data_IF_138683687477
#
_entry.id   IF_138683687477
#
_cell.length_a   1.000
_cell.length_b   1.000
_cell.length_c   1.000
_cell.angle_alpha   90.00
_cell.angle_beta   90.00
_cell.angle_gamma   90.00
#
_symmetry.space_group_name_H-M   'P 1'
#
loop_
_entity.id
_entity.type
_entity.pdbx_description
1 polymer ?
#
# COMPACT_ATOMS: atom_id res chain seq x y z
N UNK A 1 -20.22 10.44 5.21
CA UNK A 1 -19.36 10.38 3.87
C UNK A 1 -18.17 11.17 3.79
N UNK A 2 -17.28 10.15 4.07
CA UNK A 2 -15.51 11.01 4.61
C UNK A 2 -15.31 10.44 3.01
N UNK A 3 -15.76 10.79 1.66
CA UNK A 3 -14.67 10.82 0.66
C UNK A 3 -13.40 11.28 0.69
N UNK A 4 -12.44 11.12 0.72
CA UNK A 4 -11.10 11.20 0.88
C UNK A 4 -10.66 11.68 -0.88
N UNK A 5 -10.49 12.97 -0.94
CA UNK A 5 -10.21 13.83 -2.50
C UNK A 5 -8.71 13.43 -3.22
N UNK A 6 -8.91 13.11 -4.18
CA UNK A 6 -7.44 13.20 -4.66
C UNK A 6 -6.90 14.28 -4.58
N UNK A 7 -4.93 14.40 -4.37
CA UNK A 7 -4.45 15.20 -3.86
C UNK A 7 -4.00 15.80 -5.07
N UNK A 8 -3.93 15.30 -6.58
CA UNK A 8 -3.75 16.30 -7.62
C UNK A 8 -4.64 16.72 -7.81
N UNK A 9 -5.74 16.34 -8.31
CA UNK A 9 -6.96 16.96 -9.31
C UNK A 9 -8.35 17.98 -8.40
N UNK A 10 -8.25 17.73 -6.86
CA UNK A 10 -9.11 17.95 -6.19
C UNK A 10 -10.84 17.06 -6.08
N UNK A 11 -10.63 16.02 -6.90
CA UNK A 11 -11.83 15.45 -7.34
C UNK A 11 -11.91 14.39 -6.14
N UNK A 12 -13.14 14.08 -5.61
CA UNK A 12 -13.53 12.66 -4.74
C UNK A 12 -12.97 11.47 -5.65
N UNK A 13 -12.50 10.49 -4.48
CA UNK A 13 -11.79 9.39 -5.01
C UNK A 13 -13.35 8.15 -4.67
N UNK A 14 -13.56 7.30 -5.48
CA UNK A 14 -14.52 6.26 -4.56
C UNK A 14 -13.84 5.02 -4.16
N UNK A 15 -14.03 4.60 -3.04
CA UNK A 15 -12.89 3.37 -2.35
C UNK A 15 -12.60 2.43 -3.74
N UNK A 16 -11.21 1.68 -3.47
CA UNK A 16 -10.85 1.35 -4.11
C UNK A 16 -11.36 0.07 -4.49
N UNK A 17 -12.39 -1.02 -3.53
CA UNK A 17 -13.21 -1.71 -4.06
C UNK A 17 -14.68 -1.23 -4.27
N UNK A 18 -14.65 -0.17 -4.89
CA UNK A 18 -16.07 0.25 -5.19
C UNK A 18 -16.02 -0.12 -6.74
N UNK A 19 -17.45 -1.28 -6.88
CA UNK A 19 -17.35 -1.78 -8.24
C UNK A 19 -17.86 -0.70 -9.27
N UNK A 20 -18.95 0.00 -8.68
CA UNK A 20 -20.29 0.86 -8.84
C UNK A 20 -19.08 1.93 -10.15
N UNK A 21 -18.17 2.67 -9.80
CA UNK A 21 -17.04 3.58 -10.46
C UNK A 21 -16.24 2.71 -11.33
N UNK A 22 -15.95 4.08 -12.29
CA UNK A 22 -14.73 3.02 -13.57
C UNK A 22 -13.10 3.21 -12.63
N UNK A 23 -12.46 1.74 -12.91
CA UNK A 23 -11.43 1.95 -12.49
C UNK A 23 -10.28 3.10 -12.05
N UNK A 24 -10.52 4.07 -12.89
CA UNK A 24 -9.57 5.56 -13.12
C UNK A 24 -9.69 5.97 -12.01
N UNK A 25 -10.83 6.02 -10.97
CA UNK A 25 -11.99 6.90 -10.68
C UNK A 25 -11.63 6.12 -9.04
N UNK A 26 -11.01 5.17 -8.91
CA UNK A 26 -10.94 4.20 -7.78
C UNK A 26 -9.46 4.97 -7.13
N UNK A 27 -9.82 5.57 -5.76
CA UNK A 27 -8.52 5.62 -5.04
C UNK A 27 -7.43 4.50 -5.70
N UNK A 28 -6.38 5.07 -5.27
CA UNK A 28 -5.34 4.99 -5.86
C UNK A 28 -3.54 4.92 -4.56
N UNK A 29 -2.91 4.08 -4.71
CA UNK A 29 -1.77 5.12 -3.65
C UNK A 29 -1.44 6.21 -3.71
N UNK A 30 -0.78 7.08 -2.26
CA UNK A 30 -0.49 8.06 -2.12
C UNK A 30 -1.34 9.06 -2.49
N UNK A 31 -2.76 8.52 -1.96
CA UNK A 31 -3.78 9.83 -1.69
C UNK A 31 -4.34 10.13 -3.23
N UNK A 32 -4.35 9.48 -4.24
CA UNK A 32 -4.36 9.71 -5.20
C UNK A 32 -5.64 9.09 -6.31
N UNK A 33 -6.67 9.09 -7.18
CA UNK A 33 -7.32 8.20 -8.14
C UNK A 33 -6.10 7.86 -9.30
N UNK A 34 -6.60 6.17 -9.43
CA UNK A 34 -5.59 5.72 -10.24
C UNK A 34 -5.06 6.77 -11.68
N UNK A 35 -6.18 7.26 -12.28
CA UNK A 35 -5.30 7.78 -13.44
C UNK A 35 -4.91 9.00 -12.88
N UNK A 36 -4.74 10.14 -12.10
CA UNK A 36 -3.56 10.53 -11.52
C UNK A 36 -2.42 10.29 -11.09
N UNK A 37 -2.44 8.85 -10.28
CA UNK A 37 -1.65 8.28 -9.75
C UNK A 37 -0.31 7.71 -11.17
N UNK A 38 -0.90 7.03 -12.32
CA UNK A 38 -0.59 6.82 -12.92
C UNK A 38 0.27 7.80 -13.95
N UNK A 39 -0.75 8.91 -14.41
CA UNK A 39 -0.17 10.32 -14.73
C UNK A 39 1.34 10.99 -14.06
N UNK A 40 1.37 10.87 -12.81
CA UNK A 40 2.32 10.97 -11.88
C UNK A 40 3.28 10.25 -12.21
N UNK A 41 2.97 9.03 -12.19
CA UNK A 41 4.33 7.64 -12.06
C UNK A 41 4.58 8.62 -13.18
N UNK A 42 4.26 8.21 -14.58
CA UNK A 42 4.44 8.31 -16.27
C UNK A 42 5.64 9.56 -16.13
N UNK A 43 5.19 10.96 -15.57
CA UNK A 43 6.19 11.75 -15.10
C UNK A 43 6.74 11.94 -14.40
N UNK A 44 7.56 10.94 -13.57
CA UNK A 44 8.30 10.49 -12.60
C UNK A 44 8.57 11.61 -11.62
N UNK A 45 7.36 12.11 -11.27
CA UNK A 45 6.89 12.95 -10.02
C UNK A 45 5.60 12.45 -9.14
N UNK A 46 5.83 10.99 -8.58
CA UNK A 46 5.25 9.75 -8.03
C UNK A 46 5.85 10.36 -6.50
N UNK A 47 6.77 10.88 -6.48
CA UNK A 47 7.56 11.06 -5.48
C UNK A 47 7.56 12.00 -4.41
N UNK A 48 7.04 13.04 -5.20
CA UNK A 48 6.18 14.46 -4.83
C UNK A 48 5.18 14.11 -3.66
N UNK A 49 4.42 13.26 -4.24
CA UNK A 49 3.41 12.55 -3.12
C UNK A 49 3.49 11.50 -2.10
N UNK A 50 3.97 12.07 -0.85
CA UNK A 50 4.11 11.44 0.20
C UNK A 50 3.21 9.38 0.02
N UNK A 51 3.76 8.88 0.56
CA UNK A 51 3.30 7.11 0.77
C UNK A 51 2.61 7.33 1.92
N UNK A 52 1.38 7.25 1.63
CA UNK A 52 0.77 6.95 3.05
C UNK A 52 0.26 5.35 3.17
N UNK A 53 0.89 4.18 2.96
CA UNK A 53 1.38 2.87 3.06
C UNK A 53 2.83 2.29 2.89
N UNK A 54 3.15 2.00 3.66
CA UNK A 54 4.68 1.06 3.68
C UNK A 54 4.46 0.15 2.44
N UNK A 55 5.38 -0.07 1.57
CA UNK A 55 4.94 -1.15 0.61
C UNK A 55 5.30 -2.72 1.29
N UNK A 56 5.02 -3.29 0.58
CA UNK A 56 5.16 -4.70 1.00
C UNK A 56 6.00 -5.42 1.35
N UNK A 57 7.04 -5.07 -0.21
CA UNK A 57 8.79 -5.20 -0.13
C UNK A 57 9.45 -5.03 1.03
N UNK A 58 9.26 -3.70 1.61
CA UNK A 58 10.30 -3.20 2.74
C UNK A 58 9.17 -3.81 3.93
N UNK A 59 8.20 -3.99 4.38
CA UNK A 59 7.65 -4.72 5.07
C UNK A 59 8.66 -6.18 4.93
N UNK A 60 8.64 -6.82 4.19
CA UNK A 60 9.07 -8.68 3.69
C UNK A 60 10.64 -7.89 4.53
N UNK A 61 10.99 -7.14 3.75
CA UNK A 61 12.77 -7.11 4.26
C UNK A 61 12.91 -6.75 5.88
N UNK A 62 11.91 -5.60 6.40
CA UNK A 62 12.03 -5.64 7.85
C UNK A 62 11.69 -6.92 8.30
N UNK A 63 10.63 -7.81 8.00
CA UNK A 63 10.12 -8.77 8.28
C UNK A 63 11.10 -9.64 8.66
N UNK A 64 12.11 -9.61 7.59
CA UNK A 64 13.27 -11.10 7.20
C UNK A 64 14.66 -10.84 8.37
N UNK A 65 14.62 -9.35 8.63
CA UNK A 65 15.48 -8.89 9.54
C UNK A 65 15.28 -8.88 10.69
N UNK A 66 13.74 -8.75 11.56
CA UNK A 66 13.51 -8.98 12.85
C UNK A 66 13.80 -10.63 12.71
N UNK A 67 13.01 -11.68 11.68
CA UNK A 67 13.06 -12.87 11.97
C UNK A 67 14.44 -13.32 12.32
N UNK A 68 16.04 -12.96 11.83
CA UNK A 68 16.71 -13.47 12.05
C UNK A 68 17.27 -13.29 13.62
N UNK A 69 16.48 -11.68 14.52
CA UNK A 69 17.10 -11.65 15.46
C UNK A 69 16.16 -12.76 16.39
N UNK A 70 15.51 -14.19 15.96
CA UNK A 70 14.37 -15.02 16.73
C UNK A 70 13.04 -13.93 17.35
N UNK A 71 12.92 -12.83 16.74
CA UNK A 71 11.38 -12.43 16.94
C UNK A 71 10.72 -12.84 16.63
N UNK A 72 8.99 -13.18 17.64
CA UNK A 72 8.20 -13.71 16.69
C UNK A 72 7.39 -12.35 15.80
N UNK A 73 6.52 -13.22 14.74
CA UNK A 73 5.56 -11.98 14.15
C UNK A 73 4.79 -11.14 14.74
N UNK A 74 4.23 -11.31 16.10
CA UNK A 74 3.59 -10.51 17.03
C UNK A 74 4.76 -9.21 17.24
N UNK A 75 6.34 -9.64 17.62
CA UNK A 75 6.86 -8.86 18.30
C UNK A 75 7.09 -7.99 17.06
N UNK A 76 7.98 -8.04 15.85
CA UNK A 76 8.01 -7.79 14.90
C UNK A 76 7.14 -6.87 14.52
N UNK A 77 6.14 -7.14 14.39
CA UNK A 77 4.12 -6.23 13.97
C UNK A 77 4.79 -4.92 14.66
N UNK A 78 4.56 -5.54 16.31
CA UNK A 78 4.87 -4.09 17.05
C UNK A 78 5.74 -3.41 16.82
N UNK A 79 7.39 -3.43 16.52
CA UNK A 79 8.13 -3.14 16.40
C UNK A 79 8.25 -2.17 15.39
N UNK A 80 7.18 -2.79 14.23
CA UNK A 80 7.32 -2.12 12.59
C UNK A 80 6.20 -1.21 12.43
N UNK A 81 5.55 -1.21 13.78
CA UNK A 81 4.34 -0.12 14.00
C UNK A 81 2.91 -0.81 13.77
N UNK A 82 2.93 -1.52 13.22
CA UNK A 82 1.57 -2.57 12.62
C UNK A 82 1.17 -3.27 13.27
N UNK A 83 -0.10 -3.28 12.81
CA UNK A 83 -1.00 -5.18 13.45
C UNK A 83 -0.80 -6.35 13.04
N UNK A 84 -0.68 -7.28 13.84
CA UNK A 84 -0.05 -8.65 13.43
C UNK A 84 -0.68 -8.99 11.92
N UNK A 85 -1.86 -8.26 12.18
CA UNK A 85 -2.72 -9.13 10.80
C UNK A 85 -2.15 -8.66 9.65
N UNK A 86 -1.62 -7.47 10.02
CA UNK A 86 -1.54 -6.68 8.58
C UNK A 86 0.66 -7.41 7.85
N UNK A 87 0.57 -7.56 8.98
CA UNK A 87 2.07 -8.65 8.95
C UNK A 87 2.18 -9.52 7.68
N UNK A 88 1.20 -10.27 8.98
CA UNK A 88 0.70 -11.90 8.27
C UNK A 88 0.03 -11.43 6.75
N UNK A 89 -0.84 -10.76 6.37
CA UNK A 89 -1.08 -10.60 5.07
C UNK A 89 -0.15 -10.17 4.39
N UNK A 90 1.09 -9.18 4.51
CA UNK A 90 2.11 -9.22 4.01
C UNK A 90 2.87 -10.07 3.46
N UNK A 91 2.93 -11.35 4.64
CA UNK A 91 3.70 -12.29 4.27
C UNK A 91 2.94 -13.31 3.39
N UNK A 92 1.89 -13.55 3.68
CA UNK A 92 1.20 -14.17 2.65
C UNK A 92 1.41 -14.30 1.17
N UNK A 93 0.90 -13.08 0.61
CA UNK A 93 1.09 -12.11 -0.57
C UNK A 93 2.49 -12.54 -0.98
N UNK A 94 3.31 -11.84 -0.17
CA UNK A 94 4.57 -11.92 -1.02
C UNK A 94 5.14 -13.74 -1.03
N UNK A 95 4.55 -14.91 -0.16
CA UNK A 95 4.72 -16.67 -0.70
C UNK A 95 4.31 -16.40 -1.56
N UNK A 96 2.92 -15.83 -2.08
CA UNK A 96 1.94 -16.10 -3.22
C UNK A 96 2.57 -16.04 -4.52
N UNK A 97 3.09 -14.62 -4.70
CA UNK A 97 4.02 -13.76 -5.57
C UNK A 97 5.33 -14.69 -6.35
N UNK A 98 5.93 -15.14 -5.22
CA UNK A 98 7.24 -16.23 -5.22
C UNK A 98 6.73 -17.44 -5.81
N UNK A 99 5.96 -17.56 -5.88
CA UNK A 99 5.59 -19.20 -6.20
C UNK A 99 4.89 -19.06 -7.95
N UNK A 100 4.35 -17.92 -8.01
CA UNK A 100 3.96 -17.69 -9.88
C UNK A 100 5.24 -16.85 -10.04
N UNK A 101 6.20 -16.86 -9.87
CA UNK A 101 7.38 -16.44 -10.65
C UNK A 101 8.41 -18.02 -11.30
#
# INVERSE_FOLDING_TARGET
MSGQVCRKCGEPMAAHDDKTVRWGDRRCGRGMHNRCYQRELRAGNATAYPRQLRPGVEVIEDWTFLAAQNLTRRAAAERMGMSLGALERAIHRHRSTERAS
#
